data_IF_508685479047
#
_entry.id   IF_508685479047
#
_cell.length_a   1.000
_cell.length_b   1.000
_cell.length_c   1.000
_cell.angle_alpha   90.00
_cell.angle_beta   90.00
_cell.angle_gamma   90.00
#
_symmetry.space_group_name_H-M   'P 1'
#
loop_
_entity.id
_entity.type
_entity.pdbx_description
1 polymer ?
#
# COMPACT_ATOMS: atom_id res chain seq x y z
N UNK A 1 -48.25 20.43 -49.19
CA UNK A 1 -49.45 20.36 -47.90
C UNK A 1 -48.33 19.76 -46.99
N UNK A 2 -48.19 20.17 -46.44
CA UNK A 2 -47.02 20.07 -45.33
C UNK A 2 -47.93 19.95 -43.79
N UNK A 3 -48.70 19.04 -43.09
CA UNK A 3 -48.40 19.05 -41.79
C UNK A 3 -47.39 19.11 -40.89
N UNK A 4 -47.08 19.91 -40.18
CA UNK A 4 -46.05 19.57 -39.11
C UNK A 4 -47.08 19.94 -37.87
N UNK A 5 -47.60 18.27 -37.28
CA UNK A 5 -48.00 18.15 -36.03
C UNK A 5 -47.10 18.12 -34.98
N UNK A 6 -46.64 19.83 -34.62
CA UNK A 6 -46.27 19.89 -33.15
C UNK A 6 -46.91 18.76 -31.77
N UNK A 7 -45.76 18.24 -31.52
CA UNK A 7 -46.31 17.15 -30.70
C UNK A 7 -46.05 17.49 -29.41
N UNK A 8 -46.97 17.95 -28.74
CA UNK A 8 -46.76 18.15 -27.74
C UNK A 8 -46.61 17.48 -26.50
N UNK A 9 -45.45 17.49 -25.73
CA UNK A 9 -44.86 16.31 -24.89
C UNK A 9 -45.31 16.75 -24.01
N UNK A 10 -46.48 15.92 -23.52
CA UNK A 10 -47.03 16.20 -22.04
C UNK A 10 -46.09 16.22 -21.17
N UNK A 11 -46.78 16.95 -19.79
CA UNK A 11 -45.72 16.90 -18.73
C UNK A 11 -45.33 15.91 -18.03
N UNK A 12 -46.57 14.82 -18.01
CA UNK A 12 -46.31 13.08 -17.69
C UNK A 12 -45.02 12.88 -18.49
N UNK A 13 -44.52 13.12 -19.49
CA UNK A 13 -43.40 12.21 -19.91
C UNK A 13 -42.04 12.45 -19.56
N UNK A 14 -41.74 14.04 -18.37
CA UNK A 14 -40.40 14.37 -18.19
C UNK A 14 -40.91 13.77 -16.61
N UNK A 15 -41.44 13.38 -15.62
CA UNK A 15 -41.60 12.84 -14.41
C UNK A 15 -40.40 11.71 -14.34
N UNK A 16 -40.26 10.43 -15.00
CA UNK A 16 -39.54 9.35 -14.99
C UNK A 16 -38.43 9.71 -15.17
N UNK A 17 -37.91 10.81 -15.94
CA UNK A 17 -36.54 11.78 -15.90
C UNK A 17 -36.01 12.25 -15.11
N UNK A 18 -36.89 12.87 -14.44
CA UNK A 18 -36.75 13.74 -13.12
C UNK A 18 -37.03 12.52 -12.04
N UNK A 19 -37.32 11.42 -12.03
CA UNK A 19 -36.94 10.80 -10.52
C UNK A 19 -35.92 10.17 -10.93
N UNK A 20 -35.24 9.76 -12.00
CA UNK A 20 -34.12 8.18 -12.64
C UNK A 20 -33.36 9.44 -12.73
N UNK A 21 -32.97 10.44 -12.58
CA UNK A 21 -31.61 11.93 -12.66
C UNK A 21 -31.91 12.37 -11.31
N UNK A 22 -32.82 12.19 -10.11
CA UNK A 22 -32.95 12.45 -8.71
C UNK A 22 -31.62 11.36 -8.28
N UNK A 23 -32.84 10.12 -8.55
CA UNK A 23 -31.61 8.82 -8.15
C UNK A 23 -30.41 8.69 -8.16
N UNK A 24 -29.71 9.53 -9.20
CA UNK A 24 -28.72 9.10 -10.04
C UNK A 24 -27.85 9.91 -9.21
N UNK A 25 -28.36 11.11 -9.00
CA UNK A 25 -27.84 12.50 -8.22
C UNK A 25 -27.82 11.81 -6.86
N UNK A 26 -28.42 11.61 -6.28
CA UNK A 26 -28.75 10.93 -5.19
C UNK A 26 -27.54 9.78 -4.87
N UNK A 27 -27.41 8.82 -5.87
CA UNK A 27 -26.46 7.64 -5.38
C UNK A 27 -25.07 8.43 -5.56
N UNK A 28 -24.71 9.15 -6.68
CA UNK A 28 -23.50 9.75 -7.02
C UNK A 28 -22.85 10.79 -5.96
N UNK A 29 -23.80 11.33 -5.06
CA UNK A 29 -23.40 11.87 -3.79
C UNK A 29 -23.32 10.96 -2.50
N UNK A 30 -23.87 10.01 -2.96
CA UNK A 30 -23.63 9.19 -1.67
C UNK A 30 -22.46 8.33 -2.28
N UNK A 31 -21.92 7.91 -3.06
CA UNK A 31 -20.76 7.81 -3.76
C UNK A 31 -19.20 8.53 -3.32
N UNK A 32 -19.49 9.94 -3.30
CA UNK A 32 -18.72 11.23 -2.82
C UNK A 32 -18.47 10.87 -1.59
N UNK A 33 -19.75 10.67 -1.09
CA UNK A 33 -19.57 10.91 0.86
C UNK A 33 -18.82 9.54 1.29
N UNK A 34 -19.17 8.33 0.54
CA UNK A 34 -18.38 7.39 0.99
C UNK A 34 -16.82 7.22 0.53
N UNK A 35 -16.61 7.70 -0.86
CA UNK A 35 -14.92 8.46 -0.73
C UNK A 35 -14.36 9.04 0.15
N UNK A 36 -14.86 10.21 0.73
CA UNK A 36 -14.10 10.70 1.76
C UNK A 36 -14.19 9.97 2.75
N UNK A 37 -15.06 9.65 3.73
CA UNK A 37 -14.79 8.58 4.86
C UNK A 37 -13.51 7.48 4.16
N UNK A 38 -13.49 6.99 3.21
CA UNK A 38 -12.72 5.81 2.77
C UNK A 38 -11.55 6.75 2.80
N UNK A 39 -11.21 7.95 2.66
CA UNK A 39 -9.95 8.77 2.39
C UNK A 39 -9.89 8.81 3.58
N UNK A 40 -10.36 9.78 4.67
CA UNK A 40 -10.31 9.67 6.30
C UNK A 40 -10.03 8.27 7.08
N UNK A 41 -10.85 7.22 6.96
CA UNK A 41 -10.32 6.13 7.24
C UNK A 41 -8.45 5.24 7.00
N UNK A 42 -8.14 5.83 5.71
CA UNK A 42 -7.18 5.62 4.92
C UNK A 42 -5.84 6.57 5.57
N UNK A 43 -6.02 7.56 5.88
CA UNK A 43 -5.38 8.36 6.09
C UNK A 43 -4.95 7.91 7.96
N UNK A 44 -5.96 7.79 8.36
CA UNK A 44 -5.36 7.25 9.88
C UNK A 44 -4.30 6.62 10.16
N UNK A 45 -5.02 4.97 8.91
CA UNK A 45 -4.08 4.03 8.83
C UNK A 45 -2.48 3.98 8.59
N UNK A 46 -2.07 5.28 7.64
CA UNK A 46 -0.97 5.58 7.14
C UNK A 46 -0.81 6.61 8.36
N UNK A 47 -1.20 7.51 8.85
CA UNK A 47 -0.25 7.90 10.43
C UNK A 47 -0.26 7.48 11.76
N UNK A 48 -1.22 5.76 11.63
CA UNK A 48 -0.71 4.83 12.72
C UNK A 48 1.06 4.25 11.69
N UNK A 49 0.86 4.13 10.66
CA UNK A 49 2.55 3.65 10.23
C UNK A 49 3.26 5.19 10.53
N UNK A 50 3.49 5.66 9.92
CA UNK A 50 3.88 7.29 10.04
C UNK A 50 4.72 7.37 11.37
N UNK A 51 3.69 7.35 12.36
CA UNK A 51 4.11 7.47 14.01
C UNK A 51 4.50 5.99 14.69
N UNK A 52 4.65 4.99 14.07
CA UNK A 52 5.35 3.67 14.50
C UNK A 52 6.70 3.68 13.92
N UNK A 53 7.12 4.44 12.29
CA UNK A 53 8.16 4.38 11.60
C UNK A 53 8.72 5.37 12.42
N UNK A 54 8.74 6.44 12.89
CA UNK A 54 9.29 7.52 13.54
C UNK A 54 9.27 7.93 15.06
N UNK A 55 8.88 6.82 15.60
CA UNK A 55 8.56 6.32 17.01
C UNK A 55 10.28 6.42 17.48
N UNK A 56 10.39 5.99 18.80
CA UNK A 56 11.77 5.75 19.83
C UNK A 56 11.90 3.94 19.16
N UNK A 57 12.91 3.67 18.87
CA UNK A 57 13.13 2.32 18.66
C UNK A 57 12.63 1.50 19.93
N UNK A 58 12.23 0.67 19.42
CA UNK A 58 12.00 -0.55 20.46
C UNK A 58 13.03 -1.62 20.21
N UNK A 59 13.67 -1.88 21.63
CA UNK A 59 14.35 -2.90 22.21
C UNK A 59 13.91 -4.20 21.86
N UNK A 60 14.63 -5.24 20.99
CA UNK A 60 14.19 -6.58 20.93
C UNK A 60 15.03 -6.76 21.59
N UNK A 61 15.92 -6.64 22.24
CA UNK A 61 16.68 -7.57 23.09
C UNK A 61 15.80 -7.83 24.78
N UNK A 62 15.34 -6.70 24.91
CA UNK A 62 14.47 -6.39 25.84
C UNK A 62 12.83 -7.10 26.05
N UNK A 63 12.35 -7.08 24.94
CA UNK A 63 10.80 -7.17 24.34
C UNK A 63 10.36 -8.35 24.94
N UNK A 64 9.20 -8.74 25.35
CA UNK A 64 8.66 -10.23 25.42
C UNK A 64 7.95 -10.37 24.14
N UNK A 65 8.49 -11.53 23.76
CA UNK A 65 8.18 -12.28 22.71
C UNK A 65 6.44 -12.84 22.49
N UNK A 66 6.46 -13.13 23.33
CA UNK A 66 5.10 -13.51 23.70
C UNK A 66 3.82 -12.44 23.20
N UNK A 67 4.39 -11.60 23.29
CA UNK A 67 3.72 -10.23 23.31
C UNK A 67 3.75 -9.17 22.06
N UNK A 68 4.74 -9.69 20.92
CA UNK A 68 5.04 -9.09 19.47
C UNK A 68 3.78 -9.93 19.05
N UNK A 69 2.97 -9.20 18.33
CA UNK A 69 2.13 -9.67 16.92
C UNK A 69 2.52 -8.84 15.96
N UNK A 70 3.41 -9.49 15.19
CA UNK A 70 4.26 -8.68 13.72
C UNK A 70 3.83 -7.92 13.19
N UNK A 71 2.47 -8.32 12.67
CA UNK A 71 1.24 -7.17 12.00
C UNK A 71 1.02 -6.18 12.32
N UNK A 72 0.63 -6.51 14.25
CA UNK A 72 0.17 -5.35 15.18
C UNK A 72 1.23 -4.19 14.75
N UNK A 73 2.68 -4.41 14.83
CA UNK A 73 4.06 -3.68 15.09
C UNK A 73 4.51 -3.67 13.56
N UNK A 74 3.90 -3.86 12.04
CA UNK A 74 4.54 -3.46 11.08
C UNK A 74 4.70 -2.04 10.88
N UNK A 75 6.34 -2.06 10.28
CA UNK A 75 6.52 -0.49 10.64
C UNK A 75 6.68 0.33 11.72
N UNK A 76 7.00 -0.78 12.62
CA UNK A 76 7.30 -0.11 14.46
C UNK A 76 9.00 -0.25 14.10
N UNK A 77 9.38 0.97 14.32
CA UNK A 77 10.61 1.20 14.13
C UNK A 77 11.35 0.63 15.74
N UNK A 78 12.35 -0.76 15.38
CA UNK A 78 13.54 -0.91 16.73
C UNK A 78 14.87 -1.17 16.58
N UNK A 79 15.55 -1.67 17.51
CA UNK A 79 16.68 -1.78 17.44
C UNK A 79 17.05 -3.51 18.37
N UNK A 80 18.08 -4.04 18.02
CA UNK A 80 18.65 -5.36 18.00
C UNK A 80 20.37 -5.20 18.15
N UNK A 81 20.15 -5.81 19.17
CA UNK A 81 22.08 -6.51 19.35
C UNK A 81 22.28 -7.94 18.59
N UNK A 82 23.38 -8.30 17.85
CA UNK A 82 23.83 -9.62 17.72
C UNK A 82 25.12 -9.16 16.31
N UNK A 83 25.03 -10.32 15.92
CA UNK A 83 26.16 -10.71 15.03
C UNK A 83 25.61 -11.41 13.54
N UNK A 84 26.38 -10.08 12.80
CA UNK A 84 25.77 -10.95 11.55
C UNK A 84 25.90 -12.53 10.76
N UNK A 85 25.37 -13.29 10.93
CA UNK A 85 26.14 -14.66 9.79
C UNK A 85 26.45 -14.53 8.74
N UNK A 86 27.49 -14.83 8.07
CA UNK A 86 28.26 -14.45 6.48
C UNK A 86 27.54 -15.77 5.94
N UNK A 87 26.04 -15.74 5.84
CA UNK A 87 24.69 -16.90 5.09
C UNK A 87 23.89 -15.60 4.36
N UNK A 88 24.18 -15.31 3.63
CA UNK A 88 23.38 -13.83 2.70
C UNK A 88 22.69 -14.64 1.59
N UNK A 89 21.14 -14.33 1.76
CA UNK A 89 20.33 -14.56 0.41
C UNK A 89 20.07 -13.36 -0.19
N UNK A 90 19.64 -13.35 -1.55
CA UNK A 90 19.39 -12.76 -2.38
C UNK A 90 18.07 -12.44 -2.53
N UNK A 91 17.08 -11.71 -2.59
CA UNK A 91 16.13 -11.51 -2.97
C UNK A 91 15.62 -10.22 -4.05
N UNK A 92 15.03 -10.93 -5.59
CA UNK A 92 14.83 -10.33 -6.55
C UNK A 92 13.83 -8.81 -6.04
N UNK A 93 14.81 -7.73 -6.59
CA UNK A 93 13.94 -6.26 -6.06
C UNK A 93 13.82 -5.35 -7.71
N UNK A 94 12.94 -4.62 -7.92
CA UNK A 94 13.27 -3.80 -8.45
C UNK A 94 12.42 -2.24 -7.72
N UNK A 95 13.60 -1.33 -7.64
CA UNK A 95 13.65 -0.18 -6.81
C UNK A 95 14.00 1.05 -7.53
N UNK A 96 13.99 1.94 -7.24
CA UNK A 96 14.21 3.28 -7.76
C UNK A 96 15.83 3.53 -8.36
N UNK A 97 16.77 2.40 -8.00
CA UNK A 97 17.84 2.23 -8.83
C UNK A 97 17.70 1.21 -10.11
N UNK A 98 16.70 1.01 -10.00
CA UNK A 98 16.49 -0.26 -11.02
C UNK A 98 16.25 -1.85 -10.30
N UNK A 99 16.51 -2.79 -11.25
CA UNK A 99 16.16 -4.15 -10.91
C UNK A 99 17.77 -4.91 -10.04
N UNK A 100 17.64 -5.53 -9.12
CA UNK A 100 18.51 -5.65 -8.51
C UNK A 100 18.11 -6.41 -7.21
N UNK A 101 18.80 -6.85 -6.24
CA UNK A 101 18.12 -7.82 -4.92
C UNK A 101 18.53 -7.27 -3.62
N UNK A 102 17.71 -7.71 -2.74
CA UNK A 102 17.50 -7.58 -1.77
C UNK A 102 18.67 -8.23 -0.55
N UNK A 103 19.28 -7.80 -0.08
CA UNK A 103 20.63 -8.60 0.92
C UNK A 103 19.67 -9.08 2.35
N UNK A 104 19.79 -10.21 2.18
CA UNK A 104 18.53 -10.88 3.10
C UNK A 104 19.87 -11.61 4.24
N UNK A 105 20.04 -11.59 5.58
CA UNK A 105 21.28 -11.77 6.24
C UNK A 105 20.64 -12.38 8.11
N UNK A 106 20.94 -13.52 8.08
CA UNK A 106 20.78 -13.61 9.60
C UNK A 106 21.39 -12.47 11.01
N UNK A 107 20.60 -12.45 11.65
CA UNK A 107 21.31 -11.83 12.95
C UNK A 107 21.37 -13.13 13.97
N UNK A 108 22.53 -13.71 14.40
CA UNK A 108 22.35 -14.26 15.71
C UNK A 108 22.46 -13.10 17.22
N UNK A 109 21.46 -13.36 17.56
CA UNK A 109 21.42 -12.87 18.97
C UNK A 109 22.11 -13.31 20.48
N UNK A 110 22.50 -12.35 21.06
CA UNK A 110 23.50 -13.30 22.09
C UNK A 110 22.53 -14.36 22.88
N UNK A 111 21.21 -14.71 23.23
CA UNK A 111 20.53 -15.40 23.44
C UNK A 111 20.39 -16.63 23.07
N UNK A 112 21.02 -16.77 21.99
CA UNK A 112 20.93 -17.93 20.62
C UNK A 112 19.77 -17.94 19.31
N UNK A 113 18.86 -16.70 19.28
CA UNK A 113 17.95 -16.92 18.72
C UNK A 113 18.25 -15.98 17.42
N UNK A 114 17.74 -16.33 16.24
CA UNK A 114 17.85 -15.77 15.09
C UNK A 114 16.97 -14.82 14.38
N UNK A 115 17.36 -13.70 14.52
CA UNK A 115 16.43 -12.74 13.03
C UNK A 115 16.89 -12.47 12.07
N UNK A 116 15.82 -12.41 11.01
CA UNK A 116 16.35 -12.10 9.52
C UNK A 116 16.16 -10.58 9.20
N UNK A 117 17.94 -10.02 8.98
CA UNK A 117 17.99 -8.46 8.31
C UNK A 117 18.44 -8.42 7.06
N UNK A 118 17.24 -7.64 6.30
CA UNK A 118 17.34 -6.84 4.99
C UNK A 118 18.62 -5.38 5.80
N UNK A 119 19.96 -6.46 5.29
CA UNK A 119 20.83 -4.68 4.93
C UNK A 119 20.46 -3.98 4.22
N UNK A 120 20.35 -3.95 2.93
CA UNK A 120 20.04 -3.06 2.04
C UNK A 120 19.69 -3.80 0.20
N UNK A 121 19.94 -3.06 -0.55
CA UNK A 121 19.72 -3.35 -2.01
C UNK A 121 21.56 -3.28 -2.61
N UNK A 122 21.03 -4.18 -3.44
CA UNK A 122 22.62 -4.20 -4.56
C UNK A 122 22.30 -4.32 -5.89
N UNK A 123 22.54 -4.24 -6.87
CA UNK A 123 22.64 -4.02 -8.23
C UNK A 123 23.49 -5.61 -8.33
N UNK A 124 23.10 -5.96 -9.45
CA UNK A 124 23.10 -7.14 -10.18
C UNK A 124 24.77 -7.84 -10.00
N UNK A 125 25.99 -7.02 -10.81
CA UNK A 125 27.34 -6.72 -10.92
C UNK A 125 28.20 -6.77 -9.75
N UNK A 126 27.19 -6.50 -8.97
CA UNK A 126 27.93 -6.20 -7.20
C UNK A 126 27.03 -7.12 -6.31
N UNK A 127 26.67 -8.07 -6.57
CA UNK A 127 26.30 -9.10 -5.73
C UNK A 127 26.88 -10.04 -4.74
N UNK A 128 28.21 -10.09 -5.85
CA UNK A 128 29.16 -11.30 -4.79
C UNK A 128 29.88 -10.17 -3.57
N UNK A 129 30.10 -8.93 -4.01
CA UNK A 129 30.89 -8.12 -3.15
C UNK A 129 30.07 -7.82 -1.71
N UNK A 130 28.87 -7.61 -2.46
CA UNK A 130 27.91 -7.71 -0.73
C UNK A 130 27.35 -8.52 0.08
N UNK A 131 28.32 -9.68 -0.63
CA UNK A 131 28.51 -10.98 0.60
C UNK A 131 29.30 -10.38 1.86
N UNK A 132 28.84 -10.46 3.04
CA UNK A 132 29.42 -10.86 4.16
C UNK A 132 30.42 -12.38 4.41
N UNK A 133 31.79 -12.11 4.39
CA UNK A 133 32.75 -12.98 4.53
C UNK A 133 32.95 -13.54 6.11
N UNK A 134 32.27 -12.64 6.94
CA UNK A 134 32.84 -13.59 8.64
C UNK A 134 31.77 -12.78 9.21
N UNK A 135 31.66 -13.84 10.54
CA UNK A 135 30.54 -13.00 11.31
C UNK A 135 30.81 -11.78 11.77
N UNK A 136 29.91 -10.83 11.92
CA UNK A 136 30.03 -9.25 12.18
C UNK A 136 28.87 -9.15 13.15
N UNK A 137 29.76 -8.49 14.23
CA UNK A 137 29.59 -8.48 15.54
C UNK A 137 28.34 -6.72 15.55
N UNK A 138 27.11 -6.70 15.69
CA UNK A 138 26.26 -5.34 14.91
C UNK A 138 25.38 -4.98 16.06
N UNK A 139 24.98 -3.22 16.01
CA UNK A 139 24.01 -3.26 16.37
C UNK A 139 22.88 -2.85 14.98
N UNK A 140 21.58 -3.31 15.34
CA UNK A 140 20.89 -3.11 14.13
C UNK A 140 19.52 -2.23 14.25
N UNK A 141 20.00 -1.00 13.63
CA UNK A 141 18.12 -0.08 13.88
C UNK A 141 17.23 -0.06 12.52
N UNK A 142 16.49 -0.13 12.65
CA UNK A 142 15.78 -0.71 11.57
C UNK A 142 13.85 -0.31 11.31
N UNK A 143 13.25 -0.72 10.63
CA UNK A 143 11.57 -0.97 10.43
C UNK A 143 11.10 -2.12 10.62
N UNK A 144 10.52 -3.00 11.50
CA UNK A 144 10.07 -4.11 11.49
C UNK A 144 9.27 -4.09 10.54
N UNK A 145 9.52 -5.65 9.47
CA UNK A 145 8.56 -5.98 8.46
C UNK A 145 8.07 -7.30 8.51
N UNK A 146 7.05 -7.52 8.03
CA UNK A 146 6.28 -9.19 8.03
C UNK A 146 6.79 -9.58 7.28
N UNK A 147 6.75 -11.17 7.40
CA UNK A 147 7.45 -11.81 6.55
C UNK A 147 6.08 -12.29 5.14
N UNK A 148 6.57 -12.19 3.76
CA UNK A 148 6.33 -12.33 3.11
C UNK A 148 5.89 -13.84 2.23
N UNK A 149 4.91 -14.45 2.72
CA UNK A 149 4.90 -15.59 2.23
C UNK A 149 4.51 -16.00 1.03
N UNK A 150 4.23 -17.24 0.55
CA UNK A 150 3.78 -17.57 -0.82
C UNK A 150 4.40 -16.92 -2.15
N UNK A 151 5.67 -16.29 -1.74
CA UNK A 151 6.43 -15.69 -3.05
C UNK A 151 6.05 -14.16 -4.02
N UNK A 152 6.50 -13.62 -4.75
CA UNK A 152 6.19 -12.77 -5.57
C UNK A 152 5.08 -12.60 -6.23
N UNK A 153 4.90 -11.22 -6.91
CA UNK A 153 3.58 -11.32 -7.73
C UNK A 153 4.39 -12.80 -8.98
N UNK A 154 3.16 -13.97 -8.81
CA UNK A 154 3.24 -15.36 -10.09
C UNK A 154 4.52 -15.70 -10.24
N UNK A 155 5.80 -15.51 -8.89
CA UNK A 155 6.74 -16.03 -9.45
C UNK A 155 6.81 -16.77 -7.38
N UNK A 156 6.64 -18.60 -7.31
CA UNK A 156 7.23 -19.05 -6.00
C UNK A 156 9.18 -18.72 -6.21
N UNK A 157 9.79 -18.48 -4.57
CA UNK A 157 10.87 -18.98 -4.78
C UNK A 157 10.99 -20.39 -4.82
N UNK A 158 12.52 -20.85 -5.16
CA UNK A 158 13.00 -21.95 -5.58
C UNK A 158 14.29 -21.77 -4.65
N UNK A 159 14.22 -22.43 -3.70
CA UNK A 159 15.40 -22.46 -2.73
C UNK A 159 16.42 -23.45 -3.47
N UNK A 160 16.08 -24.20 -4.32
CA UNK A 160 17.00 -25.68 -4.93
C UNK A 160 18.34 -24.72 -5.77
N UNK A 161 17.80 -23.85 -6.70
CA UNK A 161 17.96 -23.18 -7.92
C UNK A 161 18.60 -21.48 -7.07
N UNK A 162 18.76 -21.81 -5.58
CA UNK A 162 19.14 -20.20 -4.97
C UNK A 162 18.31 -19.27 -5.96
N UNK A 163 17.32 -18.79 -5.99
CA UNK A 163 15.65 -17.94 -6.76
C UNK A 163 15.22 -17.45 -5.45
N UNK A 164 15.12 -16.34 -4.97
CA UNK A 164 14.07 -16.04 -4.22
C UNK A 164 13.54 -14.72 -4.95
N UNK A 165 12.02 -14.32 -4.97
CA UNK A 165 11.17 -13.21 -5.14
C UNK A 165 9.85 -12.69 -4.26
N UNK A 166 10.24 -13.32 -2.81
CA UNK A 166 9.33 -12.77 -1.78
C UNK A 166 10.46 -12.38 -0.29
N UNK A 167 10.76 -12.19 0.69
CA UNK A 167 11.11 -12.04 1.84
C UNK A 167 10.85 -13.06 2.83
N UNK A 168 10.20 -14.27 2.39
CA UNK A 168 9.43 -15.41 3.10
C UNK A 168 10.87 -16.23 4.42
N UNK A 169 10.51 -15.22 5.58
CA UNK A 169 11.28 -15.38 6.54
C UNK A 169 11.63 -16.95 6.82
N UNK A 170 10.60 -17.66 6.97
CA UNK A 170 10.72 -19.42 7.19
C UNK A 170 11.43 -20.22 6.18
N UNK A 171 11.30 -19.63 4.90
CA UNK A 171 11.78 -20.75 3.76
C UNK A 171 13.19 -19.94 3.54
N UNK A 172 13.69 -18.55 3.67
CA UNK A 172 14.92 -18.02 3.47
C UNK A 172 15.86 -18.49 4.76
N UNK A 173 15.43 -18.89 5.87
CA UNK A 173 15.94 -19.15 7.23
C UNK A 173 16.48 -21.00 7.03
N UNK A 174 15.30 -21.53 6.64
CA UNK A 174 15.33 -23.20 6.34
C UNK A 174 16.15 -23.44 5.26
N UNK A 175 16.80 -22.23 4.01
CA UNK A 175 17.49 -22.78 3.27
C UNK A 175 19.09 -22.47 3.82
N UNK A 176 19.24 -21.58 4.71
CA UNK A 176 20.25 -21.50 5.35
C UNK A 176 20.80 -22.16 6.81
N UNK A 177 19.68 -23.27 6.60
CA UNK A 177 20.11 -23.85 8.05
C UNK A 177 19.82 -23.53 9.17
N UNK A 178 19.20 -22.15 9.19
CA UNK A 178 18.99 -21.53 10.35
C UNK A 178 17.21 -21.61 10.76
N UNK A 179 17.04 -21.63 12.27
CA UNK A 179 15.32 -21.55 12.55
C UNK A 179 15.23 -20.42 12.75
N UNK A 180 14.52 -19.68 12.31
CA UNK A 180 14.21 -17.81 12.84
C UNK A 180 12.93 -17.96 13.93
N UNK A 181 13.52 -16.65 14.80
CA UNK A 181 12.87 -16.61 15.87
C UNK A 181 11.20 -16.14 15.32
N UNK A 182 10.90 -15.83 14.65
CA UNK A 182 9.44 -15.45 14.18
C UNK A 182 9.38 -14.99 12.87
N UNK A 183 8.16 -14.61 12.48
CA UNK A 183 7.35 -14.28 11.55
C UNK A 183 7.86 -12.82 10.47
N UNK A 184 8.97 -12.63 10.99
CA UNK A 184 9.21 -11.01 10.88
C UNK A 184 11.05 -11.10 10.32
N UNK A 185 10.95 -9.81 9.51
CA UNK A 185 12.91 -9.17 9.54
C UNK A 185 12.43 -7.74 10.07
N UNK A 186 14.04 -7.45 9.79
CA UNK A 186 14.24 -5.96 10.14
C UNK A 186 14.83 -5.66 8.79
N UNK A 187 13.99 -4.20 8.33
CA UNK A 187 14.99 -3.58 7.18
C UNK A 187 15.36 -2.52 7.70
N UNK A 188 17.13 -2.46 8.01
CA UNK A 188 18.23 -2.04 8.25
C UNK A 188 17.88 -0.40 7.69
N UNK A 189 18.00 0.46 9.16
CA UNK A 189 17.99 2.11 8.75
C UNK A 189 19.11 2.01 8.08
N UNK A 190 20.77 1.84 8.50
CA UNK A 190 22.12 1.79 8.30
C UNK A 190 22.64 0.77 7.43
N UNK A 191 23.36 1.11 6.11
CA UNK A 191 23.65 -0.31 5.88
C UNK A 191 24.86 -0.46 5.95
N UNK A 192 25.15 -2.17 6.46
CA UNK A 192 25.72 -2.50 6.89
C UNK A 192 26.82 -3.31 5.45
N UNK A 193 28.10 -2.80 5.24
CA UNK A 193 28.23 -3.50 3.90
C UNK A 193 28.82 -2.52 2.73
N UNK A 194 30.08 -2.44 1.94
CA UNK A 194 30.22 -1.44 1.71
C UNK A 194 29.25 -1.07 -0.08
N UNK A 195 29.29 -2.18 -0.27
CA UNK A 195 28.23 -2.75 -1.77
C UNK A 195 26.79 -2.58 -1.87
N UNK A 196 25.72 -2.47 -0.57
CA UNK A 196 24.90 -2.24 -0.37
C UNK A 196 24.61 -0.66 -0.01
N UNK A 197 22.90 -0.60 -0.60
CA UNK A 197 22.49 0.52 -0.38
C UNK A 197 20.87 0.32 0.37
N UNK A 198 21.07 1.14 2.02
CA UNK A 198 19.98 1.24 2.23
C UNK A 198 19.41 2.09 2.03
N UNK A 199 18.24 2.57 2.94
CA UNK A 199 17.23 3.60 2.77
C UNK A 199 16.02 3.47 1.57
N UNK A 200 16.31 2.51 0.90
CA UNK A 200 15.12 2.59 0.02
C UNK A 200 13.55 1.55 0.53
N UNK A 201 13.48 1.29 1.80
CA UNK A 201 12.29 1.17 2.67
C UNK A 201 11.00 2.15 1.77
N UNK A 202 10.39 1.93 1.00
CA UNK A 202 9.66 2.97 0.09
C UNK A 202 7.76 2.99 1.37
N UNK A 203 7.83 3.92 2.44
CA UNK A 203 6.34 3.95 2.41
C UNK A 203 5.69 5.25 2.01
N UNK A 204 4.91 4.07 0.80
CA UNK A 204 4.11 4.70 0.32
C UNK A 204 2.84 3.97 0.05
N UNK A 205 1.83 5.08 0.17
CA UNK A 205 0.57 4.29 0.73
C UNK A 205 -0.10 4.99 -1.07
N UNK A 206 -0.62 4.03 -1.55
CA UNK A 206 -1.58 4.65 -3.04
C UNK A 206 -3.11 5.16 -2.59
N UNK A 207 -3.26 6.86 -2.16
CA UNK A 207 -4.41 7.21 -1.90
C UNK A 207 -5.05 8.47 -2.75
N UNK A 208 -5.92 7.81 -3.34
CA UNK A 208 -6.74 8.38 -4.89
C UNK A 208 -8.53 8.33 -4.36
N UNK A 209 -8.39 8.19 -3.17
CA UNK A 209 -9.96 8.51 -3.09
C UNK A 209 -10.83 10.33 -3.04
N UNK A 210 -9.58 11.16 -2.37
CA UNK A 210 -10.38 12.23 -3.08
C UNK A 210 -10.47 12.51 -4.43
N UNK A 211 -9.60 12.64 -5.73
CA UNK A 211 -9.97 12.75 -6.76
C UNK A 211 -11.31 11.77 -7.02
N UNK A 212 -11.65 10.39 -6.85
CA UNK A 212 -12.62 9.83 -7.01
C UNK A 212 -13.99 10.49 -6.38
N UNK A 213 -13.45 10.99 -5.11
CA UNK A 213 -15.28 12.09 -4.12
C UNK A 213 -15.13 13.02 -5.19
N UNK A 214 -14.77 13.78 -5.58
CA UNK A 214 -14.43 14.92 -6.61
C UNK A 214 -15.43 14.85 -7.95
N UNK A 215 -14.96 13.38 -8.55
CA UNK A 215 -15.31 12.99 -9.51
C UNK A 215 -17.21 12.48 -9.55
N UNK A 216 -17.42 12.04 -8.43
CA UNK A 216 -18.55 11.61 -8.02
C UNK A 216 -19.64 12.82 -7.75
N UNK A 217 -18.69 14.03 -6.86
CA UNK A 217 -19.76 15.32 -6.88
C UNK A 217 -19.89 15.96 -7.96
N UNK A 218 -18.98 15.84 -8.94
CA UNK A 218 -18.57 17.13 -9.89
C UNK A 218 -19.95 16.05 -10.65
N UNK A 219 -20.58 14.33 -10.68
CA UNK A 219 -21.05 14.45 -11.99
C UNK A 219 -22.39 14.26 -11.18
N UNK A 220 -22.85 14.30 -9.93
CA UNK A 220 -23.66 14.70 -9.35
C UNK A 220 -24.50 16.07 -9.42
N UNK A 221 -23.15 17.14 -9.18
CA UNK A 221 -23.45 18.96 -9.59
C UNK A 221 -24.03 18.64 -11.12
N UNK A 222 -23.55 17.96 -12.10
CA UNK A 222 -23.88 18.09 -13.62
C UNK A 222 -25.28 17.73 -13.97
N UNK A 223 -25.65 16.11 -13.28
CA UNK A 223 -27.33 15.87 -13.11
C UNK A 223 -27.57 16.63 -12.89
N UNK A 224 -27.53 17.40 -11.61
CA UNK A 224 -28.82 17.78 -11.15
C UNK A 224 -29.04 19.73 -11.53
N UNK A 225 -27.86 19.79 -12.10
CA UNK A 225 -27.47 21.43 -13.15
C UNK A 225 -28.41 20.90 -14.37
N UNK A 226 -28.61 19.74 -14.85
CA UNK A 226 -29.13 18.93 -16.17
C UNK A 226 -31.07 18.80 -15.81
N UNK A 227 -31.02 18.38 -14.97
CA UNK A 227 -32.60 18.67 -14.29
C UNK A 227 -33.29 19.97 -13.57
N UNK A 228 -32.15 20.82 -13.55
CA UNK A 228 -32.88 22.40 -13.24
C UNK A 228 -33.26 22.62 -14.44
N UNK A 229 -32.01 22.82 -15.67
CA UNK A 229 -32.32 23.35 -16.82
C UNK A 229 -33.15 22.75 -17.62
N UNK A 230 -33.40 21.81 -17.67
CA UNK A 230 -35.38 20.98 -18.12
C UNK A 230 -36.07 21.37 -17.30
N UNK A 231 -36.24 21.71 -16.00
CA UNK A 231 -37.01 21.77 -15.42
C UNK A 231 -37.70 22.86 -16.01
N UNK A 232 -36.60 24.47 -15.83
CA UNK A 232 -36.57 26.13 -16.05
C UNK A 232 -37.17 26.05 -17.72
N UNK A 233 -36.52 25.10 -18.70
CA UNK A 233 -37.03 25.30 -20.20
C UNK A 233 -38.04 24.98 -20.04
N UNK A 234 -38.58 23.78 -19.44
CA UNK A 234 -40.27 23.30 -19.61
C UNK A 234 -41.23 24.75 -19.29
N UNK A 235 -40.90 25.15 -17.79
CA UNK A 235 -41.60 26.57 -17.23
C UNK A 235 -41.65 27.74 -18.27
N UNK A 236 -40.40 28.05 -19.08
CA UNK A 236 -40.66 29.09 -19.89
C UNK A 236 -41.52 28.83 -21.34
N UNK A 237 -41.38 27.41 -21.72
CA UNK A 237 -42.66 27.09 -23.02
C UNK A 237 -43.68 26.80 -22.55
N UNK A 238 -44.55 27.62 -21.46
CA UNK A 238 -45.43 28.03 -21.20
C UNK A 238 -46.21 29.72 -21.49
N UNK A 239 -46.56 29.76 -22.96
CA UNK A 239 -47.31 30.62 -23.28
C UNK A 239 -48.51 31.12 -22.94
N UNK A 240 -49.74 31.56 -22.58
CA UNK A 240 -50.57 31.95 -21.81
C UNK A 240 -51.85 31.49 -22.58
N UNK A 241 -52.49 31.04 -21.57
CA UNK A 241 -53.97 30.71 -21.82
C UNK A 241 -54.97 31.66 -22.69
N UNK A 242 -54.86 31.68 -23.91
CA UNK A 242 -56.20 32.47 -24.49
C UNK A 242 -57.38 32.53 -23.60
N UNK A 243 -58.00 33.64 -23.07
CA UNK A 243 -59.50 33.66 -22.85
C UNK A 243 -59.85 33.74 -23.99
N UNK A 244 -61.08 32.81 -24.40
CA UNK A 244 -61.85 33.04 -24.68
C UNK A 244 -63.03 32.97 -24.32
#
# INVERSE_FOLDING_TARGET
MSDTTTKNRSLTAIWPILVVGLLACAGFAALGVWQVERLAWKNGLVEAVETRAHSNPLDLDTADWSDIDPVAIEYQRVMVNGSLLPKDNFVQAVTALGGGFWVMTPLLKPDGRTLLVNRGFVLPDEREAARLTEETPVTISGLLRVTEPDGGFLRANDPEAGRWFSRDVAEIGTSMGVSMLDDFFIDADEVVGDAVQGGLTVLSFSNNHLVYALTWFALAAFILGALVYVVRDRVREKPATSQD
#
